data_IF_938388199923
#
_entry.id   IF_938388199923
#
_cell.length_a   1.000
_cell.length_b   1.000
_cell.length_c   1.000
_cell.angle_alpha   90.00
_cell.angle_beta   90.00
_cell.angle_gamma   90.00
#
_symmetry.space_group_name_H-M   'P 1'
#
loop_
_entity.id
_entity.type
_entity.pdbx_description
1 polymer ?
#
# COMPACT_ATOMS: atom_id res chain seq x y z
N UNK A 1 30.95 -9.59 -4.93
CA UNK A 1 29.49 -9.64 -3.30
C UNK A 1 28.96 -10.80 -3.22
N UNK A 2 28.45 -11.40 -2.27
CA UNK A 2 27.90 -12.69 -2.07
C UNK A 2 26.82 -12.24 -0.88
N UNK A 3 25.79 -13.55 -1.06
CA UNK A 3 24.71 -13.19 0.11
C UNK A 3 25.26 -14.16 0.92
N UNK A 4 25.04 -13.90 1.74
CA UNK A 4 25.69 -14.52 3.32
C UNK A 4 24.52 -15.50 3.88
N UNK A 5 23.16 -14.42 4.15
CA UNK A 5 22.09 -14.71 4.93
C UNK A 5 20.91 -14.04 4.65
N UNK A 6 19.75 -14.68 5.04
CA UNK A 6 18.84 -13.64 4.73
C UNK A 6 18.15 -14.20 6.12
N UNK A 7 17.56 -12.88 6.95
CA UNK A 7 16.74 -12.93 7.93
C UNK A 7 15.29 -12.29 8.20
N UNK A 8 14.24 -12.88 8.13
CA UNK A 8 13.18 -12.36 8.42
C UNK A 8 12.57 -11.84 9.80
N UNK A 9 12.19 -11.25 10.50
CA UNK A 9 11.85 -10.27 11.79
C UNK A 9 10.39 -10.40 11.69
N UNK A 10 9.90 -11.18 12.81
CA UNK A 10 8.44 -10.30 13.22
C UNK A 10 8.33 -9.51 14.27
N UNK A 11 8.06 -8.48 13.89
CA UNK A 11 8.05 -7.56 15.23
C UNK A 11 6.27 -7.02 14.96
N UNK A 12 5.55 -7.45 15.92
CA UNK A 12 4.46 -6.99 16.32
C UNK A 12 3.75 -7.25 15.01
N UNK A 13 3.15 -6.05 13.98
CA UNK A 13 2.07 -6.76 12.81
C UNK A 13 2.83 -6.78 11.43
N UNK A 14 4.19 -6.15 11.64
CA UNK A 14 5.31 -6.32 10.46
C UNK A 14 6.02 -7.99 10.12
N UNK A 15 6.10 -7.88 9.04
CA UNK A 15 7.73 -8.67 8.56
C UNK A 15 8.83 -7.95 8.07
N UNK A 16 9.75 -7.91 8.82
CA UNK A 16 10.85 -7.20 8.05
C UNK A 16 12.23 -8.40 7.56
N UNK A 17 12.50 -7.95 6.54
CA UNK A 17 13.80 -8.56 6.13
C UNK A 17 15.12 -8.20 6.16
N UNK A 18 16.08 -8.51 6.42
CA UNK A 18 17.42 -8.16 6.72
C UNK A 18 18.55 -9.56 5.85
N UNK A 19 18.93 -8.63 4.47
CA UNK A 19 19.82 -9.19 3.75
C UNK A 19 21.19 -8.75 3.86
N UNK A 20 21.92 -9.85 4.70
CA UNK A 20 23.18 -9.72 4.99
C UNK A 20 24.24 -10.39 3.46
N UNK A 21 25.59 -9.70 3.28
CA UNK A 21 26.21 -9.95 2.28
C UNK A 21 27.87 -9.91 3.26
N UNK A 22 29.01 -10.42 1.95
CA UNK A 22 29.98 -11.23 2.83
C UNK A 22 31.31 -9.71 2.37
N UNK A 23 30.60 -8.38 2.40
CA UNK A 23 31.04 -7.26 2.43
C UNK A 23 30.56 -6.50 3.44
N UNK A 24 29.64 -6.96 4.39
CA UNK A 24 29.42 -6.46 5.59
C UNK A 24 27.96 -5.37 5.32
N UNK A 25 27.76 -5.36 3.21
CA UNK A 25 26.78 -3.98 3.40
C UNK A 25 25.20 -5.23 3.63
N UNK A 26 24.19 -4.35 4.36
CA UNK A 26 23.22 -5.32 4.50
C UNK A 26 21.92 -4.37 3.82
N UNK A 27 20.78 -5.51 3.44
CA UNK A 27 19.87 -4.87 2.59
C UNK A 27 18.74 -4.87 3.73
N UNK A 28 18.08 -3.64 3.76
CA UNK A 28 16.83 -4.05 4.44
C UNK A 28 15.12 -3.92 3.59
N UNK A 29 14.43 -5.17 3.45
CA UNK A 29 13.33 -4.77 3.12
C UNK A 29 12.01 -5.47 3.98
N UNK A 30 10.83 -5.12 3.62
CA UNK A 30 9.52 -5.78 4.13
C UNK A 30 9.06 -6.62 3.49
N UNK A 31 8.08 -7.20 3.81
CA UNK A 31 6.59 -7.85 3.29
C UNK A 31 5.59 -7.69 3.85
N UNK A 32 4.76 -7.49 2.68
CA UNK A 32 3.34 -7.45 3.07
C UNK A 32 2.74 -8.78 3.03
N UNK A 33 1.39 -8.31 2.58
CA UNK A 33 0.02 -9.87 3.41
C UNK A 33 -0.31 -9.65 4.19
N UNK A 34 -0.21 -8.54 4.87
CA UNK A 34 -1.05 -8.41 6.38
C UNK A 34 -1.79 -9.09 6.60
N UNK A 35 -2.09 -10.05 7.83
CA UNK A 35 -2.59 -10.69 8.78
C UNK A 35 -2.42 -12.22 8.42
N UNK A 36 -1.61 -12.62 7.17
CA UNK A 36 -0.70 -13.58 6.84
C UNK A 36 0.81 -13.65 7.14
N UNK A 37 1.44 -12.36 7.99
CA UNK A 37 2.89 -12.86 7.67
C UNK A 37 3.69 -14.21 8.58
N UNK A 38 3.21 -14.94 9.58
CA UNK A 38 3.71 -16.14 9.38
C UNK A 38 3.49 -17.22 8.40
N UNK A 39 2.72 -17.23 7.44
CA UNK A 39 2.94 -17.53 5.82
C UNK A 39 4.01 -16.77 5.23
N UNK A 40 4.12 -16.20 5.13
CA UNK A 40 5.13 -14.94 4.06
C UNK A 40 7.02 -15.25 5.21
N UNK A 41 6.81 -15.59 6.06
CA UNK A 41 8.04 -15.73 7.00
C UNK A 41 8.47 -16.63 6.65
N UNK A 42 7.89 -17.80 6.75
CA UNK A 42 8.45 -19.41 6.40
C UNK A 42 8.89 -19.74 4.87
N UNK A 43 7.73 -18.65 3.52
CA UNK A 43 8.57 -18.67 2.52
C UNK A 43 9.52 -18.26 2.20
N UNK A 44 10.22 -16.91 2.89
CA UNK A 44 11.19 -16.00 3.13
C UNK A 44 12.30 -17.00 3.38
N UNK A 45 12.78 -17.55 4.39
CA UNK A 45 12.98 -18.84 5.29
C UNK A 45 13.40 -19.56 3.96
N UNK A 46 12.31 -20.37 3.01
CA UNK A 46 12.58 -21.43 2.19
C UNK A 46 13.02 -20.86 0.72
N UNK A 47 12.90 -19.70 0.41
CA UNK A 47 13.58 -18.84 -0.59
C UNK A 47 15.34 -18.59 -0.41
N UNK A 48 14.86 -18.15 0.53
CA UNK A 48 16.87 -18.20 1.16
C UNK A 48 17.81 -19.01 1.12
N UNK A 49 17.30 -20.18 0.64
CA UNK A 49 18.54 -21.31 0.31
C UNK A 49 18.96 -21.40 -0.90
N UNK A 50 17.45 -20.45 -1.73
CA UNK A 50 17.98 -20.04 -3.31
C UNK A 50 19.14 -19.30 -3.05
N UNK A 51 19.01 -18.22 -2.11
CA UNK A 51 19.77 -16.89 -2.53
C UNK A 51 20.87 -16.39 -1.98
N UNK A 52 21.38 -17.41 -0.68
CA UNK A 52 22.51 -17.92 -0.78
C UNK A 52 23.67 -17.94 -0.85
N UNK A 53 24.97 -17.70 -0.91
CA UNK A 53 26.37 -17.71 -2.00
C UNK A 53 25.74 -16.71 -3.33
N UNK A 54 24.94 -16.29 -3.73
CA UNK A 54 24.83 -15.19 -5.05
C UNK A 54 25.01 -14.46 -5.00
N UNK A 55 24.73 -13.62 -5.93
CA UNK A 55 25.42 -12.22 -6.20
C UNK A 55 24.45 -11.61 -5.59
N UNK A 56 24.04 -10.62 -5.37
CA UNK A 56 22.93 -9.88 -5.00
C UNK A 56 22.48 -8.30 -6.07
N UNK A 57 23.64 -8.53 -6.58
CA UNK A 57 23.26 -7.42 -7.91
C UNK A 57 22.67 -7.96 -8.36
N UNK A 58 21.94 -9.16 -8.94
CA UNK A 58 21.41 -9.86 -10.41
C UNK A 58 19.88 -9.89 -9.82
N UNK A 59 19.20 -8.28 -9.34
CA UNK A 59 18.01 -8.61 -8.96
C UNK A 59 16.64 -8.42 -10.01
N UNK A 60 17.00 -8.68 -11.29
CA UNK A 60 16.27 -8.77 -11.99
C UNK A 60 16.13 -10.39 -12.22
N UNK A 61 17.07 -10.77 -12.93
CA UNK A 61 17.54 -12.66 -12.79
C UNK A 61 17.17 -13.37 -11.64
N UNK A 62 17.36 -12.75 -10.33
CA UNK A 62 16.96 -13.39 -9.17
C UNK A 62 15.09 -12.95 -9.33
N UNK A 63 14.81 -12.50 -9.26
CA UNK A 63 13.38 -12.37 -9.70
C UNK A 63 12.94 -13.53 -10.75
N UNK A 64 13.65 -13.15 -11.85
CA UNK A 64 12.85 -13.89 -12.91
C UNK A 64 12.95 -15.79 -12.68
N UNK A 65 14.25 -16.01 -11.97
CA UNK A 65 14.55 -17.11 -11.77
C UNK A 65 13.10 -17.81 -10.87
N UNK A 66 12.98 -17.20 -9.54
CA UNK A 66 12.11 -17.50 -8.89
C UNK A 66 10.77 -17.68 -8.73
N UNK A 67 10.95 -16.53 -9.46
CA UNK A 67 8.95 -16.81 -9.56
C UNK A 67 8.42 -17.60 -11.33
N UNK A 68 9.75 -17.92 -11.48
CA UNK A 68 9.50 -18.96 -12.77
C UNK A 68 9.65 -20.89 -12.70
N UNK A 69 10.51 -20.70 -11.58
CA UNK A 69 10.99 -21.76 -11.52
C UNK A 69 10.08 -21.98 -10.10
N UNK A 70 8.97 -21.60 -9.44
CA UNK A 70 7.88 -22.01 -8.58
C UNK A 70 6.66 -22.24 -8.90
N UNK A 71 6.64 -23.69 -8.90
CA UNK A 71 5.42 -24.15 -9.45
C UNK A 71 3.94 -23.78 -9.11
N UNK A 72 3.66 -23.11 -7.68
CA UNK A 72 2.44 -22.14 -7.20
C UNK A 72 3.18 -21.05 -6.50
N UNK A 73 2.50 -20.45 -7.66
CA UNK A 73 2.97 -18.78 -7.47
C UNK A 73 1.55 -18.17 -6.34
N UNK A 74 1.21 -17.36 -5.49
CA UNK A 74 0.83 -16.54 -4.83
C UNK A 74 1.36 -15.42 -4.16
N UNK A 75 -0.11 -14.96 -3.24
CA UNK A 75 0.41 -13.71 -2.63
C UNK A 75 1.68 -13.92 -1.37
N UNK A 76 1.46 -15.01 -0.94
CA UNK A 76 2.42 -15.17 0.03
C UNK A 76 4.06 -15.66 -0.09
N UNK A 77 4.19 -16.15 -1.89
CA UNK A 77 5.60 -16.22 -2.28
C UNK A 77 5.87 -14.44 -3.09
N UNK A 78 4.51 -13.88 -3.47
CA UNK A 78 5.28 -12.72 -4.07
C UNK A 78 5.49 -12.04 -2.58
N UNK A 79 4.57 -11.72 -1.68
CA UNK A 79 5.29 -10.93 -0.78
C UNK A 79 6.60 -10.91 0.15
N UNK A 80 7.15 -12.28 -0.07
CA UNK A 80 8.18 -13.20 0.03
C UNK A 80 9.51 -12.85 -1.05
N UNK A 81 9.23 -12.97 -2.22
CA UNK A 81 9.76 -12.08 -3.39
C UNK A 81 10.40 -10.65 -3.11
N UNK A 82 9.10 -10.11 -2.46
CA UNK A 82 9.00 -8.33 -2.78
C UNK A 82 10.15 -7.70 -1.46
N UNK A 83 9.94 -8.28 -0.21
CA UNK A 83 10.50 -7.86 0.63
C UNK A 83 12.31 -8.30 0.30
N UNK A 84 12.10 -9.51 -0.31
CA UNK A 84 14.13 -9.85 -0.47
C UNK A 84 14.79 -8.80 -1.83
N UNK A 85 13.41 -8.71 -2.96
CA UNK A 85 13.92 -7.56 -3.56
C UNK A 85 14.28 -6.21 -3.44
N UNK A 86 13.00 -5.29 -2.36
CA UNK A 86 13.39 -4.33 -1.96
C UNK A 86 14.97 -4.68 -1.12
N UNK A 87 14.94 -5.08 -0.30
CA UNK A 87 16.83 -5.48 0.11
C UNK A 87 17.58 -5.32 -0.70
N UNK A 88 17.28 -6.16 -1.60
CA UNK A 88 18.38 -6.24 -2.88
C UNK A 88 18.81 -4.93 -3.30
N UNK A 89 17.81 -4.09 -3.62
CA UNK A 89 18.03 -2.87 -4.42
C UNK A 89 18.77 -1.80 -3.08
N UNK A 90 17.98 -1.88 -1.82
CA UNK A 90 18.80 -1.35 -0.83
C UNK A 90 20.30 -1.70 -0.78
N UNK A 91 20.97 -2.95 -0.85
CA UNK A 91 22.07 -3.42 -1.00
C UNK A 91 23.20 -2.35 -2.15
N UNK A 92 22.05 -2.57 -3.54
CA UNK A 92 22.46 -1.87 -4.47
C UNK A 92 22.81 -0.43 -5.02
N UNK A 93 22.08 0.09 -3.43
CA UNK A 93 21.82 1.41 -3.45
C UNK A 93 23.40 2.18 -2.37
N UNK A 94 23.18 1.21 -1.10
CA UNK A 94 24.48 1.09 -0.38
C UNK A 94 25.86 0.58 -0.97
N UNK A 95 26.08 -0.12 -2.05
CA UNK A 95 27.16 -0.83 -2.43
C UNK A 95 27.73 0.74 -3.61
N UNK A 96 27.01 1.18 -4.24
CA UNK A 96 27.42 2.52 -4.87
C UNK A 96 27.90 3.67 -3.94
N UNK A 97 27.18 3.73 -3.24
CA UNK A 97 26.71 5.11 -2.05
C UNK A 97 25.34 5.54 -2.82
N UNK A 98 24.57 5.58 -3.69
CA UNK A 98 23.63 6.37 -3.27
C UNK A 98 22.20 5.68 -3.23
N UNK A 99 21.36 6.45 -2.91
CA UNK A 99 19.85 6.14 -2.87
C UNK A 99 19.22 5.50 -4.31
N UNK A 100 18.09 4.80 -3.56
CA UNK A 100 17.45 3.67 -4.86
C UNK A 100 17.02 4.70 -6.12
N UNK A 101 16.37 5.57 -5.59
CA UNK A 101 15.62 6.44 -6.60
C UNK A 101 16.88 6.86 -7.79
N UNK A 102 17.83 7.00 -7.41
CA UNK A 102 19.33 7.96 -8.42
C UNK A 102 19.20 6.26 -9.40
N UNK A 103 19.11 5.25 -9.22
CA UNK A 103 19.33 3.69 -9.72
C UNK A 103 18.51 3.80 -10.58
N UNK A 104 17.30 4.41 -10.18
CA UNK A 104 15.73 3.97 -10.66
C UNK A 104 14.96 5.31 -11.81
N UNK A 105 16.07 5.63 -12.26
CA UNK A 105 16.11 7.15 -13.17
C UNK A 105 16.32 8.62 -12.78
N UNK A 106 16.68 8.85 -11.42
CA UNK A 106 16.70 10.07 -10.83
C UNK A 106 15.24 10.30 -10.31
N UNK A 107 15.13 11.91 -9.45
CA UNK A 107 14.06 12.07 -9.10
C UNK A 107 13.03 13.06 -10.05
N UNK A 108 12.12 12.87 -9.93
CA UNK A 108 11.00 13.58 -10.90
C UNK A 108 10.36 14.60 -9.66
N UNK A 109 10.47 14.65 -8.62
CA UNK A 109 9.48 14.83 -7.15
C UNK A 109 10.67 14.92 -6.35
N UNK A 110 10.61 16.04 -4.99
CA UNK A 110 11.65 16.04 -4.12
C UNK A 110 11.03 16.34 -2.95
N UNK A 111 9.22 16.20 -3.36
CA UNK A 111 8.67 15.49 -1.96
C UNK A 111 7.57 15.02 -2.30
N UNK A 112 7.34 13.48 -1.29
CA UNK A 112 6.15 12.76 -1.35
C UNK A 112 4.71 13.13 -1.02
N UNK A 113 3.76 13.61 -1.78
CA UNK A 113 2.28 14.00 -1.27
C UNK A 113 1.70 12.62 -0.81
N UNK A 114 1.15 12.76 0.45
CA UNK A 114 0.43 12.00 1.62
C UNK A 114 -0.86 12.38 1.29
N UNK A 115 -2.15 11.24 1.78
CA UNK A 115 -2.88 11.53 2.50
C UNK A 115 -3.23 11.17 3.99
N UNK A 116 -4.02 11.51 4.65
CA UNK A 116 -4.13 11.24 6.25
C UNK A 116 -5.92 10.29 6.25
N UNK A 117 -5.72 9.41 6.77
CA UNK A 117 -6.81 8.40 7.06
C UNK A 117 -7.90 9.34 8.49
N UNK A 118 -8.99 9.84 8.41
CA UNK A 118 -9.96 10.46 9.03
C UNK A 118 -10.90 9.16 9.40
N UNK A 119 -11.59 9.37 10.52
CA UNK A 119 -12.83 8.47 10.81
C UNK A 119 -13.53 9.01 12.28
N UNK A 120 -14.66 8.24 12.33
CA UNK A 120 -15.43 8.79 13.47
C UNK A 120 -16.58 7.52 13.65
N UNK A 121 -17.05 7.23 14.42
CA UNK A 121 -18.24 6.59 15.23
C UNK A 121 -19.28 7.30 14.51
N UNK A 122 -19.37 8.58 14.65
CA UNK A 122 -20.89 9.51 13.81
C UNK A 122 -19.89 10.61 12.85
N UNK A 123 -20.95 10.95 11.81
CA UNK A 123 -20.56 11.81 11.02
C UNK A 123 -20.26 13.03 11.63
N UNK A 124 -20.43 13.33 12.71
CA UNK A 124 -20.01 14.84 13.33
C UNK A 124 -18.71 14.51 13.71
N UNK A 125 -17.99 13.08 14.55
CA UNK A 125 -16.98 12.68 14.83
C UNK A 125 -15.78 12.63 13.40
N UNK A 126 -16.45 12.13 12.31
CA UNK A 126 -15.70 12.15 11.58
C UNK A 126 -15.10 13.47 10.96
N UNK A 127 -15.96 14.34 10.69
CA UNK A 127 -15.93 15.75 10.50
C UNK A 127 -15.01 16.58 11.45
N UNK A 128 -15.11 16.35 13.11
CA UNK A 128 -13.72 16.78 13.70
C UNK A 128 -12.70 15.99 13.37
N UNK A 129 -12.34 14.89 13.27
CA UNK A 129 -11.11 14.44 12.56
C UNK A 129 -10.61 14.97 11.29
N UNK A 130 -11.28 15.43 10.32
CA UNK A 130 -11.08 16.22 9.31
C UNK A 130 -10.81 17.01 9.46
N UNK A 131 -10.87 17.97 10.72
CA UNK A 131 -10.82 19.34 10.88
C UNK A 131 -9.05 19.70 11.58
N UNK A 132 -8.93 18.70 12.75
CA UNK A 132 -7.64 18.25 12.92
C UNK A 132 -6.93 17.77 11.89
N UNK A 133 -6.96 16.87 11.02
CA UNK A 133 -6.09 16.79 10.04
C UNK A 133 -5.25 17.75 9.15
N UNK A 134 -6.74 18.82 8.12
CA UNK A 134 -6.83 20.19 7.98
C UNK A 134 -5.79 20.79 8.68
N UNK A 135 -5.76 20.90 10.26
CA UNK A 135 -5.02 21.91 10.76
C UNK A 135 -3.57 21.33 11.01
N UNK A 136 -3.19 19.89 11.10
CA UNK A 136 -2.01 19.56 10.95
C UNK A 136 -1.09 19.90 9.83
N UNK A 137 -1.91 19.72 8.66
CA UNK A 137 -1.59 20.57 7.56
C UNK A 137 -1.74 19.67 6.39
N UNK A 138 -2.30 18.57 6.20
CA UNK A 138 -2.75 17.36 5.69
C UNK A 138 -3.86 18.37 4.34
N UNK A 139 -3.61 17.96 2.74
CA UNK A 139 -4.48 18.67 1.95
C UNK A 139 -5.02 17.38 1.36
N UNK A 140 -5.24 15.93 1.90
CA UNK A 140 -5.67 14.88 1.35
C UNK A 140 -6.23 13.98 2.30
N UNK A 141 -7.53 13.71 2.63
CA UNK A 141 -7.84 13.18 2.92
C UNK A 141 -8.70 11.84 2.80
N UNK A 142 -8.54 10.63 3.61
CA UNK A 142 -9.35 9.31 2.93
C UNK A 142 -10.21 8.75 4.32
N UNK A 143 -11.69 8.74 3.95
CA UNK A 143 -12.42 7.78 4.33
C UNK A 143 -13.19 7.12 4.26
N UNK A 144 -13.55 5.92 5.21
CA UNK A 144 -14.57 4.77 5.10
C UNK A 144 -16.12 5.64 5.34
N UNK A 145 -17.17 5.66 4.54
CA UNK A 145 -18.12 6.27 4.62
C UNK A 145 -19.18 5.69 5.32
N UNK A 146 -18.81 4.15 5.97
CA UNK A 146 -19.59 3.77 6.45
C UNK A 146 -19.27 3.47 8.63
N UNK A 147 -20.95 3.89 9.11
CA UNK A 147 -20.86 3.95 10.10
C UNK A 147 -20.82 2.11 10.93
N UNK A 148 -20.32 2.23 12.36
CA UNK A 148 -20.10 0.94 13.03
C UNK A 148 -21.73 0.38 12.79
N UNK A 149 -21.70 -0.90 12.29
CA UNK A 149 -22.61 -2.28 12.59
C UNK A 149 -23.97 -1.79 11.08
N UNK A 150 -22.96 -1.09 10.00
CA UNK A 150 -23.80 -1.11 8.82
C UNK A 150 -24.00 -2.35 7.81
N UNK A 151 -23.57 -3.38 8.47
CA UNK A 151 -23.45 -4.46 7.88
C UNK A 151 -24.98 -5.05 8.21
N UNK A 152 -25.42 -4.66 9.40
CA UNK A 152 -26.82 -4.85 9.70
C UNK A 152 -27.85 -3.78 9.69
N UNK A 153 -27.85 -3.15 8.88
CA UNK A 153 -29.04 -2.15 7.95
C UNK A 153 -29.10 -2.54 6.40
N UNK A 154 -30.18 -1.96 6.17
CA UNK A 154 -30.92 -2.07 4.80
C UNK A 154 -29.55 -1.21 4.02
N UNK A 155 -29.66 -1.58 2.62
CA UNK A 155 -28.99 -0.93 1.68
C UNK A 155 -29.00 0.95 1.84
N UNK A 156 -30.41 0.68 1.56
CA UNK A 156 -30.87 1.91 1.42
C UNK A 156 -30.66 2.80 2.78
N UNK A 157 -30.45 2.35 3.97
CA UNK A 157 -30.21 2.79 5.07
C UNK A 157 -28.63 3.02 5.07
N UNK A 158 -27.59 2.12 4.60
CA UNK A 158 -26.53 2.30 4.15
C UNK A 158 -25.86 3.57 3.39
N UNK A 159 -26.30 3.58 2.45
CA UNK A 159 -26.05 4.57 1.37
C UNK A 159 -26.88 5.83 1.98
N UNK A 160 -27.98 6.39 2.72
CA UNK A 160 -28.19 7.55 3.08
C UNK A 160 -27.51 7.81 4.33
N UNK A 161 -26.77 6.61 4.81
CA UNK A 161 -26.06 7.21 6.25
C UNK A 161 -24.81 7.80 5.59
N UNK A 162 -24.16 6.84 4.34
CA UNK A 162 -22.68 6.85 4.03
C UNK A 162 -23.01 8.54 3.63
N UNK A 163 -23.92 8.91 2.55
CA UNK A 163 -23.79 10.22 2.21
C UNK A 163 -23.79 11.14 2.92
N UNK A 164 -25.13 10.94 4.40
CA UNK A 164 -24.52 11.85 5.58
C UNK A 164 -23.42 12.47 6.10
N UNK A 165 -22.54 11.76 6.25
CA UNK A 165 -21.46 10.76 6.32
C UNK A 165 -20.56 11.72 5.54
N UNK A 166 -20.43 11.81 4.67
CA UNK A 166 -19.31 12.59 3.41
C UNK A 166 -19.82 13.95 3.19
N UNK A 167 -20.85 14.26 3.35
CA UNK A 167 -21.85 15.55 3.65
C UNK A 167 -21.29 16.03 4.99
N UNK A 168 -20.97 16.23 6.15
CA UNK A 168 -20.51 16.69 7.18
C UNK A 168 -19.29 16.83 7.02
N UNK A 169 -18.57 15.40 6.98
CA UNK A 169 -16.75 15.56 6.34
C UNK A 169 -16.92 17.09 5.64
N UNK A 170 -17.76 17.19 4.03
CA UNK A 170 -17.11 18.02 2.99
C UNK A 170 -17.66 19.40 3.58
N UNK A 171 -18.49 19.15 4.69
CA UNK A 171 -19.53 20.72 4.80
C UNK A 171 -17.60 21.25 5.58
N UNK A 172 -17.36 20.36 6.59
CA UNK A 172 -16.40 20.90 7.32
C UNK A 172 -15.17 21.13 7.23
N UNK A 173 -14.46 20.50 5.81
CA UNK A 173 -13.46 20.57 5.53
C UNK A 173 -13.35 21.29 4.11
N UNK A 174 -14.61 21.95 3.48
CA UNK A 174 -15.13 22.91 2.16
C UNK A 174 -14.23 21.91 1.17
N UNK A 175 -14.50 22.95 -0.32
CA UNK A 175 -13.19 22.10 -1.38
C UNK A 175 -12.36 21.92 -1.71
N UNK A 176 -11.21 22.85 -0.98
CA UNK A 176 -10.09 22.64 -1.22
C UNK A 176 -9.58 21.54 -0.70
N UNK A 177 -9.94 20.99 0.00
CA UNK A 177 -9.04 20.15 0.64
C UNK A 177 -9.66 18.82 -0.41
N UNK A 178 -8.48 17.77 -0.95
CA UNK A 178 -8.92 16.49 -1.98
C UNK A 178 -9.61 15.21 -0.33
N UNK A 179 -10.67 14.50 -0.92
CA UNK A 179 -11.39 14.03 -0.34
C UNK A 179 -11.73 12.50 -0.68
N UNK A 180 -10.79 11.30 -0.29
CA UNK A 180 -11.21 10.22 -1.15
C UNK A 180 -11.62 9.60 -0.36
N UNK A 181 -12.70 8.04 -0.76
CA UNK A 181 -13.43 7.36 -0.42
C UNK A 181 -12.98 5.79 -0.49
N UNK A 182 -12.54 5.31 0.81
CA UNK A 182 -12.36 3.59 0.76
C UNK A 182 -13.75 2.63 1.06
N UNK A 183 -14.23 2.11 0.30
CA UNK A 183 -15.39 1.23 0.18
C UNK A 183 -15.37 0.11 0.64
N UNK A 184 -13.68 -0.33 0.35
CA UNK A 184 -13.21 -1.84 1.31
C UNK A 184 -13.96 -2.80 0.88
N UNK A 185 -13.96 -2.75 -0.60
CA UNK A 185 -15.05 -3.96 -0.81
C UNK A 185 -16.55 -4.41 -0.12
N UNK A 186 -17.39 -3.48 0.84
CA UNK A 186 -18.62 -3.79 1.32
C UNK A 186 -19.96 -3.53 0.11
N UNK A 187 -19.37 -3.49 -0.34
CA UNK A 187 -20.62 -2.98 -1.61
C UNK A 187 -21.26 -4.33 -2.58
N UNK A 188 -22.12 -4.40 -3.08
CA UNK A 188 -22.47 -5.11 -4.72
C UNK A 188 -22.78 -3.67 -5.86
N UNK A 189 -22.48 -4.34 -6.65
CA UNK A 189 -22.54 -3.60 -7.88
C UNK A 189 -23.45 -2.65 -7.74
N UNK A 190 -24.85 -3.13 -7.60
CA UNK A 190 -25.66 -2.03 -7.78
C UNK A 190 -25.64 -0.97 -6.29
N UNK A 191 -25.28 -1.51 -5.46
CA UNK A 191 -25.16 -0.52 -4.54
C UNK A 191 -23.87 0.77 -4.42
N UNK A 192 -22.71 0.06 -5.09
CA UNK A 192 -21.46 0.97 -5.38
C UNK A 192 -22.23 1.64 -6.97
N UNK A 193 -22.60 1.56 -7.55
CA UNK A 193 -23.34 2.47 -8.63
C UNK A 193 -24.38 3.69 -7.56
N UNK A 194 -24.86 3.03 -7.17
CA UNK A 194 -25.75 4.02 -6.36
C UNK A 194 -25.50 5.24 -5.64
N UNK A 195 -24.39 4.55 -4.74
CA UNK A 195 -23.14 5.22 -3.53
C UNK A 195 -22.94 6.60 -4.91
N UNK A 196 -22.45 5.95 -5.58
CA UNK A 196 -21.36 6.31 -6.17
C UNK A 196 -22.30 8.10 -7.13
N UNK A 197 -23.52 7.84 -7.73
CA UNK A 197 -24.32 8.87 -8.33
C UNK A 197 -24.53 10.02 -7.23
N UNK A 198 -25.29 9.73 -6.25
CA UNK A 198 -25.30 10.07 -4.53
C UNK A 198 -24.71 11.06 -4.40
N UNK A 199 -23.08 10.60 -4.46
CA UNK A 199 -21.84 11.12 -4.28
C UNK A 199 -20.87 12.54 -4.86
N UNK A 200 -21.68 12.45 -5.98
CA UNK A 200 -21.52 13.75 -7.13
C UNK A 200 -20.99 14.82 -6.77
N UNK A 201 -22.49 15.65 -5.68
CA UNK A 201 -21.92 17.04 -5.39
C UNK A 201 -21.01 17.14 -4.49
N UNK A 202 -20.15 15.70 -3.78
CA UNK A 202 -19.03 16.49 -2.78
C UNK A 202 -17.77 16.31 -3.54
N UNK A 203 -17.64 15.77 -4.92
CA UNK A 203 -16.13 16.07 -5.11
C UNK A 203 -15.24 15.18 -4.93
N UNK A 204 -15.81 14.07 -5.17
CA UNK A 204 -14.14 12.93 -4.58
C UNK A 204 -13.42 12.87 -5.29
N UNK A 205 -12.61 12.63 -4.66
CA UNK A 205 -10.95 12.15 -5.55
C UNK A 205 -11.02 11.15 -6.19
N UNK A 206 -11.34 9.99 -5.20
CA UNK A 206 -11.34 9.04 -5.45
C UNK A 206 -12.27 8.00 -5.46
N UNK A 207 -12.83 6.66 -5.54
CA UNK A 207 -13.51 5.94 -5.26
C UNK A 207 -13.18 4.64 -5.42
N UNK A 208 -12.48 3.97 -4.04
CA UNK A 208 -11.50 3.35 -3.69
C UNK A 208 -12.21 1.71 -3.07
N UNK A 209 -11.50 0.61 -4.10
CA UNK A 209 -12.15 -0.73 -3.92
C UNK A 209 -13.75 -1.00 -3.41
N UNK A 210 -14.74 -0.30 -4.63
CA UNK A 210 -15.95 -0.54 -4.44
C UNK A 210 -16.54 -1.89 -3.93
N UNK A 211 -16.19 -2.52 -5.24
CA UNK A 211 -16.13 -4.78 -4.55
C UNK A 211 -15.14 -5.21 -4.55
N UNK A 212 -15.09 -6.58 -4.46
CA UNK A 212 -14.13 -7.75 -4.42
C UNK A 212 -13.45 -7.72 -5.40
N UNK A 213 -12.31 -8.42 -5.42
CA UNK A 213 -11.49 -7.83 -6.22
C UNK A 213 -11.40 -9.29 -7.68
N UNK A 214 -12.23 -10.29 -6.93
CA UNK A 214 -12.37 -12.11 -7.52
C UNK A 214 -12.97 -11.67 -9.06
N UNK A 215 -13.91 -10.44 -9.50
CA UNK A 215 -14.07 -10.66 -10.45
C UNK A 215 -14.06 -9.05 -11.15
N UNK A 216 -13.36 -9.34 -12.16
CA UNK A 216 -13.22 -8.03 -13.07
C UNK A 216 -14.26 -7.95 -13.68
N UNK A 217 -15.03 -8.44 -14.13
CA UNK A 217 -16.17 -8.26 -15.03
C UNK A 217 -17.50 -7.38 -14.30
N UNK A 218 -17.22 -7.99 -13.01
CA UNK A 218 -18.11 -6.94 -12.22
C UNK A 218 -17.72 -5.88 -11.85
N UNK A 219 -16.52 -5.57 -11.35
CA UNK A 219 -15.75 -4.76 -11.38
C UNK A 219 -15.98 -3.37 -12.84
N UNK A 220 -15.73 -3.89 -14.06
CA UNK A 220 -15.53 -3.50 -15.16
C UNK A 220 -17.35 -2.91 -15.43
N UNK A 221 -17.98 -3.57 -15.31
CA UNK A 221 -19.55 -3.15 -15.21
C UNK A 221 -19.71 -2.20 -13.92
N UNK A 222 -19.06 -2.22 -13.08
CA UNK A 222 -19.11 -1.14 -11.83
C UNK A 222 -18.79 0.63 -12.34
N UNK A 223 -17.18 0.33 -13.10
CA UNK A 223 -16.71 1.55 -14.03
C UNK A 223 -17.31 2.04 -14.51
N UNK A 224 -18.14 0.93 -15.48
CA UNK A 224 -18.91 1.83 -16.55
C UNK A 224 -19.82 2.74 -16.32
N UNK A 225 -20.42 3.00 -15.08
CA UNK A 225 -21.61 3.20 -14.51
C UNK A 225 -21.55 4.24 -13.28
N UNK A 226 -19.96 4.69 -12.78
CA UNK A 226 -19.54 5.16 -12.42
C UNK A 226 -18.70 5.97 -12.62
N UNK A 227 -19.43 7.59 -12.30
CA UNK A 227 -18.75 8.86 -12.60
C UNK A 227 -17.99 9.58 -12.33
N UNK A 228 -17.17 8.65 -10.84
CA UNK A 228 -15.98 9.09 -10.45
C UNK A 228 -14.54 7.54 -10.66
N UNK A 229 -13.64 9.08 -10.38
CA UNK A 229 -12.25 8.19 -10.21
C UNK A 229 -12.13 7.18 -9.32
N UNK A 230 -12.38 5.69 -10.45
CA UNK A 230 -11.96 4.31 -9.70
C UNK A 230 -10.40 4.25 -9.27
N UNK A 231 -10.11 3.45 -8.14
CA UNK A 231 -8.74 2.93 -7.42
C UNK A 231 -8.98 1.93 -6.87
N UNK A 232 -8.34 0.63 -7.44
CA UNK A 232 -8.03 -0.48 -6.46
C UNK A 232 -6.83 -1.35 -7.23
N UNK A 233 -6.81 -2.46 -6.53
CA UNK A 233 -5.22 -3.25 -6.80
C UNK A 233 -4.80 -3.55 -5.88
N UNK A 234 -4.80 -3.51 -4.37
CA UNK A 234 -4.02 -3.28 -3.37
C UNK A 234 -3.97 -4.82 -3.05
N UNK A 235 -4.90 -5.56 -3.50
CA UNK A 235 -4.70 -7.77 -3.20
C UNK A 235 -4.13 -7.94 -4.69
N UNK A 236 -3.59 -7.62 -5.38
CA UNK A 236 -3.08 -7.49 -6.59
C UNK A 236 -1.46 -8.15 -6.58
N UNK A 237 -0.91 -9.13 -6.75
CA UNK A 237 0.55 -9.36 -6.14
C UNK A 237 1.33 -9.54 -7.39
N UNK A 238 1.08 -8.94 -8.81
CA UNK A 238 1.78 -9.71 -10.04
C UNK A 238 1.24 -8.41 -11.42
N UNK A 239 2.22 -8.18 -11.98
CA UNK A 239 2.37 -7.27 -13.22
C UNK A 239 1.11 -7.78 -14.18
N UNK A 240 0.91 -9.09 -14.49
CA UNK A 240 -0.27 -9.43 -15.48
C UNK A 240 -1.91 -9.08 -14.62
N UNK A 241 -2.07 -9.20 -13.54
CA UNK A 241 -3.26 -8.57 -12.82
C UNK A 241 -3.71 -7.29 -13.36
N UNK A 242 -1.94 -6.58 -12.57
CA UNK A 242 -2.25 -4.87 -13.18
C UNK A 242 -2.94 -4.30 -14.73
N UNK A 243 -2.00 -5.03 -15.54
CA UNK A 243 -2.10 -4.94 -16.76
C UNK A 243 -3.62 -5.41 -17.62
N UNK A 244 -4.14 -6.43 -17.35
CA UNK A 244 -5.41 -6.57 -17.07
C UNK A 244 -6.47 -5.71 -16.72
N UNK A 245 -6.21 -5.29 -15.49
CA UNK A 245 -6.99 -3.89 -15.15
C UNK A 245 -7.09 -2.58 -15.53
N UNK A 246 -6.18 -2.38 -16.24
CA UNK A 246 -5.65 -1.22 -17.15
C UNK A 246 -6.44 -1.17 -18.14
N UNK A 247 -6.01 -2.99 -19.16
CA UNK A 247 -6.23 -2.62 -20.27
C UNK A 247 -7.82 -2.94 -20.54
N UNK A 248 -8.70 -2.93 -19.46
CA UNK A 248 -10.03 -2.80 -19.21
C UNK A 248 -10.62 -1.85 -18.96
N UNK A 249 -9.83 -1.01 -18.75
CA UNK A 249 -10.02 0.75 -18.53
C UNK A 249 -10.88 0.86 -17.14
N UNK A 250 -10.66 -0.41 -16.10
CA UNK A 250 -11.33 0.09 -15.01
C UNK A 250 -11.14 1.18 -14.20
N UNK A 251 -9.81 1.37 -14.23
CA UNK A 251 -9.02 2.10 -13.35
C UNK A 251 -8.72 3.78 -13.63
N UNK A 252 -8.92 4.70 -13.09
CA UNK A 252 -8.07 5.62 -12.77
C UNK A 252 -6.67 5.62 -12.14
N UNK A 253 -6.76 5.12 -11.63
CA UNK A 253 -5.84 4.95 -10.36
C UNK A 253 -5.45 3.34 -10.43
N UNK A 254 -4.07 2.69 -9.79
CA UNK A 254 -3.99 1.19 -9.60
C UNK A 254 -2.97 1.54 -8.09
N UNK A 255 -3.80 0.74 -7.11
CA UNK A 255 -2.75 0.49 -5.91
C UNK A 255 -1.85 -0.29 -5.78
N UNK A 256 -1.03 -0.77 -6.49
CA UNK A 256 -0.13 -2.07 -5.87
C UNK A 256 0.63 -1.28 -4.65
N UNK A 257 1.15 -2.22 -4.30
CA UNK A 257 1.91 -2.70 -2.52
C UNK A 257 3.74 -3.14 -3.42
N UNK A 258 4.29 -2.46 -2.57
CA UNK A 258 5.53 -2.40 -3.03
C UNK A 258 6.46 -3.81 -2.44
N UNK A 259 5.55 -4.28 -0.81
CA UNK A 259 6.09 -5.24 -0.26
C UNK A 259 5.07 -6.54 -0.84
N UNK A 260 4.34 -6.57 -1.80
CA UNK A 260 3.54 -7.54 -2.25
C UNK A 260 3.75 -7.91 -3.40
N UNK A 261 3.61 -6.48 -4.50
CA UNK A 261 3.52 -7.09 -5.52
C UNK A 261 4.75 -6.95 -6.56
N UNK A 262 5.97 -7.30 -5.80
CA UNK A 262 7.36 -7.84 -6.68
C UNK A 262 8.06 -6.78 -6.41
N UNK A 263 8.36 -6.22 -5.12
CA UNK A 263 9.09 -4.93 -4.71
C UNK A 263 9.25 -3.84 -5.83
N UNK A 264 10.51 -3.06 -5.93
CA UNK A 264 10.73 -2.24 -6.81
C UNK A 264 10.80 -2.81 -8.16
N UNK A 265 10.86 -3.77 -8.80
CA UNK A 265 11.70 -4.78 -9.71
C UNK A 265 10.23 -4.91 -10.56
N UNK A 266 9.52 -5.11 -9.83
CA UNK A 266 8.27 -5.01 -10.39
C UNK A 266 7.18 -3.55 -10.41
N UNK A 267 7.11 -2.75 -9.69
CA UNK A 267 6.23 -2.19 -9.49
C UNK A 267 6.41 -0.52 -10.31
N UNK A 268 8.16 -0.75 -10.54
CA UNK A 268 8.60 0.49 -11.93
C UNK A 268 8.09 0.05 -13.17
N UNK A 269 8.00 -1.80 -13.42
CA UNK A 269 7.30 -2.35 -14.79
C UNK A 269 5.35 -1.69 -14.44
N UNK A 270 4.87 -1.90 -13.61
CA UNK A 270 3.28 -1.77 -13.23
C UNK A 270 3.43 -0.17 -13.40
N UNK A 271 3.72 0.87 -12.97
CA UNK A 271 4.16 2.32 -12.87
C UNK A 271 4.35 2.62 -14.74
N UNK A 272 4.83 1.94 -15.34
CA UNK A 272 5.37 2.15 -16.85
C UNK A 272 4.17 1.92 -17.65
N UNK A 273 3.47 0.87 -17.28
CA UNK A 273 2.04 0.43 -18.30
C UNK A 273 0.82 1.04 -17.74
N UNK A 274 0.96 1.81 -16.56
CA UNK A 274 0.04 2.80 -15.98
C UNK A 274 0.36 4.11 -16.57
N UNK A 275 1.57 4.38 -16.54
CA UNK A 275 1.98 5.71 -17.74
C UNK A 275 1.41 5.81 -18.94
N UNK A 276 1.56 4.78 -19.64
CA UNK A 276 1.47 4.51 -21.04
C UNK A 276 -0.60 4.39 -21.36
N UNK A 277 -0.98 4.28 -19.86
CA UNK A 277 -2.60 4.38 -20.04
C UNK A 277 -3.08 5.43 -19.72
N UNK A 278 -2.54 6.51 -19.04
CA UNK A 278 -2.91 7.53 -18.43
C UNK A 278 -3.76 7.64 -17.03
N UNK A 279 -3.05 6.15 -16.40
CA UNK A 279 -3.60 5.88 -15.31
C UNK A 279 -2.48 6.34 -14.17
N UNK A 280 -2.77 6.58 -12.79
CA UNK A 280 -2.04 7.24 -11.72
C UNK A 280 -1.92 6.25 -10.66
N UNK A 281 -0.24 5.82 -9.97
CA UNK A 281 0.26 5.06 -9.31
C UNK A 281 -0.58 5.57 -7.67
N UNK A 282 -1.60 4.78 -7.28
CA UNK A 282 -1.48 5.14 -6.16
C UNK A 282 -1.55 4.15 -5.20
N UNK A 283 -0.44 3.97 -4.53
CA UNK A 283 0.46 2.61 -3.45
C UNK A 283 -0.70 2.19 -2.23
N UNK A 284 -1.13 1.28 -2.05
CA UNK A 284 -1.46 0.72 -0.85
C UNK A 284 -0.35 0.22 -0.22
N UNK A 285 0.04 1.07 0.95
CA UNK A 285 0.60 0.76 2.21
C UNK A 285 0.13 0.61 3.62
N UNK A 286 0.21 -0.87 4.03
CA UNK A 286 0.41 -0.74 5.34
C UNK A 286 1.67 -1.69 6.20
N UNK A 287 2.42 -0.76 5.86
CA UNK A 287 4.41 -0.66 6.31
C UNK A 287 4.40 0.00 7.54
N UNK A 288 5.73 -0.30 7.89
CA UNK A 288 6.52 0.28 8.74
C UNK A 288 8.08 1.26 8.00
N UNK A 289 8.11 1.66 9.04
CA UNK A 289 9.15 2.84 8.35
C UNK A 289 10.44 2.55 7.02
N UNK A 290 10.26 0.95 7.21
CA UNK A 290 11.09 0.23 6.49
C UNK A 290 10.34 0.33 4.50
N UNK A 291 8.96 0.00 4.98
CA UNK A 291 8.06 -0.20 3.60
C UNK A 291 7.75 1.64 3.02
N UNK A 292 7.48 2.79 4.49
CA UNK A 292 7.33 3.92 4.14
C UNK A 292 8.56 4.80 3.12
N UNK A 293 9.98 4.04 3.61
CA UNK A 293 11.10 4.49 3.09
C UNK A 293 11.61 3.91 1.66
N UNK A 294 11.27 2.99 1.59
CA UNK A 294 11.24 1.95 0.27
C UNK A 294 10.57 2.74 -0.55
N UNK A 295 9.27 3.39 -0.51
CA UNK A 295 7.85 3.86 -1.26
C UNK A 295 8.69 5.23 -1.65
N UNK A 296 8.87 5.75 -0.96
CA UNK A 296 9.54 7.30 -1.03
C UNK A 296 10.31 6.88 -2.19
N UNK A 297 11.28 6.35 -2.22
CA UNK A 297 12.56 5.98 -3.14
C UNK A 297 11.32 5.97 -4.47
N UNK A 298 10.95 5.09 -4.55
CA UNK A 298 9.71 4.49 -6.05
C UNK A 298 8.97 5.93 -5.95
N UNK A 299 8.42 6.64 -4.96
CA UNK A 299 7.34 7.44 -5.48
C UNK A 299 8.21 8.99 -6.43
N UNK A 300 9.21 9.13 -5.72
CA UNK A 300 10.26 10.35 -6.37
C UNK A 300 10.69 9.94 -7.73
N UNK A 301 10.67 8.57 -8.37
CA UNK A 301 11.17 7.75 -9.48
C UNK A 301 10.19 7.87 -10.34
N UNK A 302 8.85 8.16 -10.28
CA UNK A 302 7.85 7.72 -11.65
C UNK A 302 7.13 8.79 -11.47
N UNK A 303 7.02 9.15 -12.89
CA UNK A 303 6.19 10.03 -13.14
C UNK A 303 4.43 10.66 -12.74
N UNK A 304 3.79 9.21 -13.20
CA UNK A 304 2.68 8.93 -12.72
C UNK A 304 1.81 8.73 -11.28
N UNK A 305 3.24 8.69 -10.26
CA UNK A 305 2.34 8.58 -8.59
C UNK A 305 1.69 9.51 -8.28
N UNK A 306 0.70 9.20 -7.95
CA UNK A 306 -0.49 10.40 -7.74
C UNK A 306 -0.37 10.77 -5.78
N UNK A 307 -0.54 9.50 -4.87
CA UNK A 307 -0.92 10.02 -3.58
C UNK A 307 -0.44 9.36 -3.02
N UNK A 308 -0.13 8.70 -1.46
CA UNK A 308 0.37 7.83 -0.86
C UNK A 308 -0.83 7.82 0.17
N UNK A 309 -0.50 6.86 1.39
CA UNK A 309 -1.06 6.38 2.06
C UNK A 309 -0.14 6.91 3.80
N UNK A 310 -0.62 7.71 4.41
CA UNK A 310 -0.19 8.11 5.75
C UNK A 310 -0.61 7.36 6.81
N UNK A 311 0.16 6.68 7.26
CA UNK A 311 -0.67 5.96 8.82
C UNK A 311 -0.25 6.87 10.13
N UNK A 312 -1.48 7.00 10.60
CA UNK A 312 -1.64 7.69 12.02
C UNK A 312 -0.67 6.72 12.84
N UNK A 313 0.10 6.89 13.77
CA UNK A 313 0.46 6.02 14.74
C UNK A 313 2.11 5.62 14.19
N UNK A 314 2.44 5.71 12.43
CA UNK A 314 3.14 4.92 12.29
C UNK A 314 5.21 5.76 12.65
N UNK A 315 4.48 6.71 13.90
CA UNK A 315 5.59 7.51 14.46
C UNK A 315 6.21 6.38 16.01
N UNK A 316 5.38 6.05 16.41
CA UNK A 316 5.55 4.60 17.14
C UNK A 316 6.50 3.82 16.90
N UNK A 317 6.55 3.26 15.50
CA UNK A 317 7.88 2.38 15.07
C UNK A 317 8.75 3.15 14.85
N UNK A 318 9.10 4.35 14.77
CA UNK A 318 10.05 5.59 14.69
C UNK A 318 11.69 4.43 15.19
N UNK A 319 11.28 4.20 15.74
CA UNK A 319 12.51 3.80 17.12
C UNK A 319 13.42 2.50 16.82
N UNK A 320 12.85 1.54 15.53
CA UNK A 320 13.12 0.48 14.85
C UNK A 320 13.93 0.74 14.01
N UNK A 321 14.41 2.15 13.47
CA UNK A 321 15.22 2.52 12.64
C UNK A 321 15.92 3.83 12.65
N UNK A 322 17.43 3.70 12.65
CA UNK A 322 18.23 4.67 12.58
C UNK A 322 17.26 5.99 11.89
N UNK A 323 17.35 6.37 11.19
CA UNK A 323 16.03 7.42 10.41
C UNK A 323 15.46 7.26 9.83
N UNK A 324 14.17 7.75 10.32
CA UNK A 324 12.86 7.38 9.82
C UNK A 324 12.41 8.86 9.12
N UNK A 325 11.57 8.70 8.06
CA UNK A 325 11.32 9.53 7.30
C UNK A 325 10.49 10.67 8.06
N UNK A 326 10.95 11.28 7.25
CA UNK A 326 10.36 12.80 7.89
C UNK A 326 9.54 13.60 7.45
N UNK A 327 8.30 14.19 8.02
CA UNK A 327 6.74 14.78 7.47
C UNK A 327 7.45 15.87 7.37
N UNK A 328 6.42 16.94 6.13
CA UNK A 328 6.58 17.85 6.15
C UNK A 328 5.10 18.64 5.56
N UNK A 329 3.94 18.86 6.52
CA UNK A 329 2.35 19.24 6.30
C UNK A 329 2.39 17.55 5.32
N UNK A 330 1.49 17.46 4.39
CA UNK A 330 1.14 16.63 3.98
C UNK A 330 2.12 15.78 2.44
N UNK A 331 3.48 16.26 3.14
CA UNK A 331 4.21 15.26 2.22
C UNK A 331 5.30 15.12 3.33
N UNK A 332 6.03 13.55 2.54
CA UNK A 332 7.05 12.82 3.23
C UNK A 332 8.51 13.54 2.46
N UNK A 333 9.07 13.52 3.32
CA UNK A 333 10.87 13.74 2.36
C UNK A 333 11.99 12.74 2.18
N UNK A 334 12.10 13.26 0.44
CA UNK A 334 12.50 11.91 0.19
C UNK A 334 13.94 11.98 0.61
N UNK A 335 14.71 10.55 1.15
CA UNK A 335 15.84 11.03 1.69
C UNK A 335 17.08 10.35 0.54
N UNK A 336 17.95 11.06 1.04
CA UNK A 336 19.10 11.42 -0.24
C UNK A 336 20.45 10.48 0.41
N UNK A 337 20.17 9.40 1.22
CA UNK A 337 20.97 8.46 1.99
C UNK A 337 21.17 7.23 1.05
N UNK A 338 22.00 6.60 1.01
CA UNK A 338 22.27 5.35 0.50
C UNK A 338 21.05 4.12 0.52
N UNK A 339 21.22 3.44 -0.08
CA UNK A 339 19.71 2.68 -0.16
C UNK A 339 18.32 2.90 -0.20
N UNK A 340 17.85 2.32 0.63
CA UNK A 340 16.20 3.12 0.56
C UNK A 340 16.29 3.92 2.12
N UNK A 341 17.61 4.21 2.45
CA UNK A 341 17.48 6.03 3.63
C UNK A 341 17.74 5.56 4.66
N UNK A 342 17.96 4.10 5.29
CA UNK A 342 17.86 4.23 6.92
C UNK A 342 18.38 2.19 7.00
N UNK A 343 18.70 2.32 8.34
CA UNK A 343 18.84 0.66 9.12
C UNK A 343 17.77 0.53 10.19
N UNK A 344 17.48 -0.79 10.00
CA UNK A 344 16.65 -1.53 11.11
C UNK A 344 17.74 -1.71 12.28
N UNK A 345 17.28 -1.16 13.19
CA UNK A 345 18.18 -1.60 14.35
C UNK A 345 17.28 -2.84 14.77
N UNK A 346 17.87 -3.70 14.89
CA UNK A 346 17.70 -5.31 15.60
C UNK A 346 17.07 -5.36 16.30
N UNK A 347 18.17 -4.68 17.78
CA UNK A 347 17.68 -5.07 18.85
C UNK A 347 16.39 -4.56 19.57
N UNK A 348 16.07 -3.07 18.93
CA UNK A 348 14.86 -2.46 18.84
C UNK A 348 13.63 -3.77 18.74
N UNK A 349 13.87 -4.38 17.77
CA UNK A 349 12.70 -5.36 17.50
C UNK A 349 12.32 -5.94 18.39
N UNK A 350 13.16 -5.80 19.53
CA UNK A 350 12.50 -7.31 21.21
C UNK A 350 11.32 -6.44 21.76
N UNK A 351 11.19 -5.02 21.60
CA UNK A 351 10.21 -4.27 22.30
C UNK A 351 8.96 -4.67 21.61
N UNK A 352 8.85 -5.07 20.24
CA UNK A 352 7.67 -5.42 19.85
C UNK A 352 7.36 -6.79 19.57
N UNK A 353 6.60 -7.62 20.44
CA UNK A 353 6.47 -8.92 20.12
C UNK A 353 5.37 -9.27 18.84
N UNK A 354 5.78 -10.26 17.77
CA UNK A 354 4.79 -10.46 17.00
C UNK A 354 3.58 -10.89 17.41
N UNK A 355 2.42 -9.93 16.78
CA UNK A 355 1.05 -10.23 17.03
C UNK A 355 0.07 -10.66 16.28
N UNK A 356 -0.12 -11.96 15.77
CA UNK A 356 -0.92 -12.66 14.73
C UNK A 356 -2.14 -11.65 14.89
N UNK A 357 -3.00 -11.31 13.40
CA UNK A 357 -4.03 -11.07 13.99
C UNK A 357 -5.24 -11.73 13.43
N UNK A 358 -6.25 -11.90 14.32
CA UNK A 358 -6.97 -12.98 14.23
C UNK A 358 -8.19 -12.55 13.44
N UNK A 359 -9.16 -14.04 12.79
CA UNK A 359 -10.14 -13.63 11.77
C UNK A 359 -11.11 -13.47 12.92
N UNK A 360 -11.71 -12.31 12.54
CA UNK A 360 -13.13 -11.73 13.12
C UNK A 360 -13.82 -12.01 11.76
N UNK A 361 -15.34 -12.19 11.76
CA UNK A 361 -15.94 -12.58 10.84
C UNK A 361 -17.10 -10.85 11.10
N UNK A 362 -17.48 -10.57 10.33
CA UNK A 362 -18.63 -9.64 10.34
C UNK A 362 -20.20 -10.37 9.97
N UNK A 363 -21.02 -9.90 10.51
CA UNK A 363 -22.15 -10.58 10.31
C UNK A 363 -23.44 -9.69 9.89
N UNK A 364 -24.61 -10.56 8.89
CA UNK A 364 -25.61 -9.42 8.79
C UNK A 364 -26.45 -9.57 10.09
N UNK A 365 -28.09 -9.17 9.82
CA UNK A 365 -28.90 -9.06 11.22
C UNK A 365 -29.45 -10.64 11.20
N UNK A 366 -28.96 -11.24 9.76
CA UNK A 366 -29.53 -12.96 9.96
C UNK A 366 -28.83 -13.69 9.98
N UNK A 367 -27.64 -13.17 10.66
CA UNK A 367 -26.56 -14.16 10.83
C UNK A 367 -25.66 -14.62 9.82
N UNK A 368 -26.23 -14.26 8.16
CA UNK A 368 -25.22 -14.39 7.26
C UNK A 368 -23.71 -14.19 7.25
N UNK A 369 -22.67 -14.16 6.85
CA UNK A 369 -21.05 -13.78 6.40
C UNK A 369 -21.69 -12.18 5.70
N UNK A 370 -21.31 -11.25 6.45
CA UNK A 370 -21.13 -9.85 5.46
C UNK A 370 -19.20 -10.02 4.93
N UNK A 371 -19.12 -8.92 4.21
CA UNK A 371 -18.06 -8.76 3.82
C UNK A 371 -16.55 -7.85 4.22
#
# INVERSE_FOLDING_TARGET
MKIEKITPFLADRFLLVRVYTDQGIVGNGEAGLWAHHGMVHRAILDLSHYYVGKDPSRIEHHFQTVSRDTHFMGAALSAALSAIDIALWDIAGKAVGQPVHRLLGGRVRDKVKVFQNIGGATAAACAESAQEQVAAGYLSLRMSPFLPGFERKTASQVIGDAVAMVAAVREAIGFDIDLGLEIHRNLRPEEAITLAHELLPFRILYYEDPLAPESLEAMEYVAKSVPLPMATGERFHNIFQFKDLIDRKIVSLVRPDLSLAGGFTQLKKIAAIAEAAFVGVFPHLMGSPVNIAAFCQLAASIPNYFLMESHTGADVYNEIVDWPVTRDGGYLLVSGRPGIGLEIDEKSLDRYPYTPKQILGNFHADGSVAH
#
